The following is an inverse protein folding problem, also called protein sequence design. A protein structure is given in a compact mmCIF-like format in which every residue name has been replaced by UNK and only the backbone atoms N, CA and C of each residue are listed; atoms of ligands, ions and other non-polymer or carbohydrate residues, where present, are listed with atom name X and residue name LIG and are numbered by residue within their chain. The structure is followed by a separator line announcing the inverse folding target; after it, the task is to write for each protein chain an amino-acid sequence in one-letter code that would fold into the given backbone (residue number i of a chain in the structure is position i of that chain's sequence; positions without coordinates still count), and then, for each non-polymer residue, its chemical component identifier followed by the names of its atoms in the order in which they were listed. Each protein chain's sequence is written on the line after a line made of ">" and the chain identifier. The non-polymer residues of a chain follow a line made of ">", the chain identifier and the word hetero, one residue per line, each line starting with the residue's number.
data_IF_297352560917
#
_entry.id   IF_297352560917
#
_cell.length_a   1.000
_cell.length_b   1.000
_cell.length_c   1.000
_cell.angle_alpha   90.00
_cell.angle_beta   90.00
_cell.angle_gamma   90.00
#
_symmetry.space_group_name_H-M   'P 1'
#
loop_
_entity.id
_entity.type
_entity.pdbx_description
1 polymer ?
#
# COMPACT_ATOMS: atom_id res chain seq x y z
N UNK A 1 5.51 32.39 4.29
CA UNK A 1 5.03 33.51 5.55
C UNK A 1 4.45 35.04 4.20
N UNK A 2 4.80 34.63 2.73
CA UNK A 2 3.10 35.70 2.01
C UNK A 2 1.93 35.01 2.39
N UNK A 3 1.40 33.92 2.18
CA UNK A 3 0.44 33.19 2.52
C UNK A 3 -0.48 33.84 3.28
N UNK A 4 0.14 34.12 5.11
CA UNK A 4 -0.90 34.20 5.84
C UNK A 4 -1.28 36.22 5.52
N UNK A 5 -0.43 36.65 4.63
CA UNK A 5 -0.42 38.32 5.03
C UNK A 5 -1.70 38.31 4.07
N UNK A 6 -1.51 37.39 2.77
CA UNK A 6 -2.57 37.82 1.75
C UNK A 6 -4.15 36.98 2.15
N UNK A 7 -3.95 36.06 3.44
CA UNK A 7 -5.40 35.96 4.31
C UNK A 7 -5.99 36.79 4.54
N UNK A 8 -4.89 37.62 5.70
CA UNK A 8 -4.99 38.78 6.46
C UNK A 8 -5.93 40.00 5.80
N UNK A 9 -5.54 40.22 4.55
CA UNK A 9 -6.54 40.83 3.84
C UNK A 9 -7.87 40.66 3.20
N UNK A 10 -7.87 39.22 3.14
CA UNK A 10 -8.59 38.55 2.68
C UNK A 10 -10.40 38.19 3.70
N UNK A 11 -9.95 38.70 5.35
CA UNK A 11 -10.48 38.11 6.06
C UNK A 11 -11.08 39.18 7.11
N UNK A 12 -12.30 39.68 7.23
CA UNK A 12 -13.13 40.45 8.39
C UNK A 12 -13.22 39.90 9.57
N UNK A 13 -12.17 40.30 10.34
CA UNK A 13 -12.07 39.88 11.52
C UNK A 13 -12.41 40.65 13.11
N UNK A 14 -13.39 41.65 12.73
CA UNK A 14 -13.82 42.55 13.40
C UNK A 14 -14.94 41.91 14.52
N UNK A 15 -15.25 42.59 15.37
CA UNK A 15 -16.15 41.61 16.77
C UNK A 15 -17.49 41.80 16.21
N UNK A 16 -17.98 42.84 15.66
CA UNK A 16 -19.27 43.27 15.28
C UNK A 16 -19.51 43.28 13.85
N UNK A 17 -20.48 42.55 13.50
CA UNK A 17 -21.29 42.85 11.77
C UNK A 17 -21.44 44.57 11.84
N UNK A 18 -21.17 45.27 10.88
CA UNK A 18 -21.39 46.83 10.53
C UNK A 18 -22.71 46.36 9.61
N UNK A 19 -23.81 47.06 10.35
CA UNK A 19 -25.09 47.39 9.58
C UNK A 19 -25.74 48.58 9.96
N UNK A 20 -25.45 49.23 8.50
CA UNK A 20 -26.11 50.82 8.64
C UNK A 20 -27.62 51.08 9.19
N UNK A 21 -28.55 49.90 8.96
CA UNK A 21 -29.85 50.26 9.58
C UNK A 21 -30.26 49.63 10.49
N UNK A 22 -28.91 49.60 11.40
CA UNK A 22 -29.50 49.40 12.95
C UNK A 22 -28.75 50.41 13.74
N UNK A 23 -29.58 50.85 15.15
CA UNK A 23 -28.83 51.44 16.15
C UNK A 23 -27.87 50.74 17.15
N UNK A 24 -27.69 49.42 16.82
CA UNK A 24 -26.80 48.93 17.60
C UNK A 24 -26.71 47.48 16.97
N UNK A 25 -24.99 47.03 16.86
CA UNK A 25 -24.37 46.39 16.07
C UNK A 25 -24.03 45.10 16.66
N UNK A 26 -24.89 44.08 16.04
CA UNK A 26 -24.72 42.97 16.58
C UNK A 26 -23.30 41.81 16.81
N UNK A 27 -22.82 41.06 17.95
CA UNK A 27 -21.76 40.08 17.60
C UNK A 27 -21.74 39.07 16.14
N UNK A 28 -20.78 38.70 15.31
CA UNK A 28 -20.55 38.31 14.15
C UNK A 28 -20.77 37.43 14.47
N UNK A 29 -21.41 36.04 14.36
CA UNK A 29 -21.56 34.47 13.79
C UNK A 29 -20.93 34.28 12.70
N UNK A 30 -20.52 34.75 12.37
CA UNK A 30 -19.36 34.26 10.85
C UNK A 30 -18.70 35.20 10.10
N UNK A 31 -17.47 35.01 9.95
CA UNK A 31 -16.82 36.32 8.95
C UNK A 31 -16.68 35.43 7.02
N UNK A 32 -17.07 36.54 6.35
CA UNK A 32 -17.27 36.39 4.94
C UNK A 32 -15.83 36.80 4.93
N UNK A 33 -15.14 35.62 3.90
CA UNK A 33 -13.55 35.99 3.20
C UNK A 33 -14.14 36.84 2.39
N UNK A 34 -12.98 37.47 1.57
CA UNK A 34 -13.45 38.14 0.44
C UNK A 34 -11.93 37.36 -0.39
N UNK A 35 -11.80 36.92 -1.55
CA UNK A 35 -10.57 36.48 -1.99
C UNK A 35 -9.97 37.19 -2.99
N UNK A 36 -9.28 38.08 -2.35
CA UNK A 36 -8.42 39.12 -3.70
C UNK A 36 -7.23 38.67 -4.13
N UNK A 37 -6.70 38.78 -5.03
CA UNK A 37 -5.01 38.51 -6.00
C UNK A 37 -4.98 39.41 -6.77
N UNK A 38 -3.40 40.11 -6.43
CA UNK A 38 -2.99 41.80 -7.13
C UNK A 38 -3.72 42.25 -6.96
N UNK A 39 -5.13 42.36 -6.01
CA UNK A 39 -5.94 43.74 -6.14
C UNK A 39 -6.98 43.67 -6.53
N UNK A 40 -7.33 42.44 -7.32
CA UNK A 40 -8.62 41.90 -7.91
C UNK A 40 -9.49 40.91 -7.07
N UNK A 41 -10.95 41.17 -7.02
CA UNK A 41 -11.65 39.51 -6.89
C UNK A 41 -11.74 38.61 -7.30
N UNK A 42 -11.35 37.74 -6.71
CA UNK A 42 -11.50 36.09 -7.39
C UNK A 42 -12.87 35.47 -6.33
N UNK A 43 -12.64 34.48 -7.28
CA UNK A 43 -13.80 32.88 -6.45
C UNK A 43 -12.82 32.22 -5.44
N UNK A 44 -13.08 31.17 -4.65
CA UNK A 44 -12.49 30.83 -3.99
C UNK A 44 -11.62 29.64 -4.16
N UNK A 45 -12.61 28.93 -5.59
CA UNK A 45 -11.50 27.84 -5.99
C UNK A 45 -10.10 28.38 -7.17
N UNK A 46 -10.29 29.64 -7.55
CA UNK A 46 -9.70 30.64 -8.28
C UNK A 46 -8.60 31.08 -7.36
N UNK A 47 -8.74 31.42 -5.74
CA UNK A 47 -7.78 31.66 -5.18
C UNK A 47 -6.74 30.65 -4.81
N UNK A 48 -7.48 29.48 -4.71
CA UNK A 48 -6.70 28.34 -4.51
C UNK A 48 -6.05 27.60 -5.37
N UNK A 49 -5.98 27.91 -6.63
CA UNK A 49 -5.49 27.19 -7.80
C UNK A 49 -4.02 28.44 -8.09
N UNK A 50 -4.28 29.88 -7.66
CA UNK A 50 -2.94 30.56 -7.57
C UNK A 50 -2.46 30.17 -6.93
N UNK A 51 -2.61 30.26 -5.66
CA UNK A 51 -1.78 29.66 -4.68
C UNK A 51 -1.21 28.72 -4.48
N UNK A 52 -1.45 27.39 -5.20
CA UNK A 52 -1.23 26.05 -4.81
C UNK A 52 -1.73 25.30 -3.84
N UNK A 53 -2.81 25.71 -2.94
CA UNK A 53 -3.23 24.91 -1.78
C UNK A 53 -4.62 24.73 -1.83
N UNK A 54 -4.47 23.31 -0.90
CA UNK A 54 -5.96 22.80 -1.31
C UNK A 54 -6.83 23.72 0.24
N UNK A 55 -8.04 23.44 -0.13
CA UNK A 55 -9.33 24.34 0.52
C UNK A 55 -8.83 23.92 2.29
N UNK A 56 -8.93 22.84 2.61
CA UNK A 56 -8.59 22.22 3.75
C UNK A 56 -7.00 23.03 4.26
N UNK A 57 -6.20 23.46 3.48
CA UNK A 57 -5.09 24.42 3.81
C UNK A 57 -5.31 25.63 4.37
N UNK A 58 -5.95 26.20 3.49
CA UNK A 58 -6.66 27.37 3.68
C UNK A 58 -7.76 27.64 4.94
N UNK A 59 -8.62 26.89 5.51
CA UNK A 59 -9.29 26.41 6.92
C UNK A 59 -8.50 26.47 7.90
N UNK A 60 -7.71 25.92 7.73
CA UNK A 60 -6.37 25.70 8.58
C UNK A 60 -5.59 26.52 9.14
N UNK A 61 -5.24 27.89 7.83
CA UNK A 61 -4.14 28.50 7.85
C UNK A 61 -5.51 29.90 8.88
N UNK A 62 -6.55 29.61 8.12
CA UNK A 62 -7.74 30.75 8.68
C UNK A 62 -8.15 30.33 9.76
N UNK A 63 -8.06 29.57 10.36
CA UNK A 63 -7.98 29.34 11.88
C UNK A 63 -6.94 29.38 12.80
N UNK A 64 -6.00 28.95 12.07
CA UNK A 64 -4.17 29.66 12.92
C UNK A 64 -4.46 31.26 13.36
N UNK A 65 -4.52 31.71 12.12
CA UNK A 65 -4.54 33.34 12.13
C UNK A 65 -5.65 34.06 13.05
N UNK A 66 -6.70 33.05 12.92
CA UNK A 66 -7.66 33.54 14.36
C UNK A 66 -6.88 33.59 15.75
N UNK A 67 -6.41 32.72 15.91
CA UNK A 67 -6.09 32.83 17.23
C UNK A 67 -4.36 32.87 17.43
N UNK A 68 -3.42 32.73 16.36
CA UNK A 68 -2.24 33.17 16.37
C UNK A 68 -1.45 34.34 15.61
N UNK A 69 -2.99 34.92 14.84
CA UNK A 69 -1.88 36.33 13.82
C UNK A 69 -1.48 35.45 13.19
N UNK A 70 -0.65 36.79 12.62
CA UNK A 70 0.54 36.36 11.92
C UNK A 70 1.91 35.69 12.04
N UNK A 71 1.74 35.10 12.87
CA UNK A 71 3.23 34.22 13.38
C UNK A 71 2.63 33.43 12.45
N UNK A 72 3.77 32.66 12.10
CA UNK A 72 4.55 31.11 11.16
C UNK A 72 3.32 30.15 12.01
N UNK A 73 2.35 29.30 11.27
CA UNK A 73 2.56 28.36 11.95
C UNK A 73 2.89 26.91 11.90
N UNK A 74 3.41 26.47 13.47
CA UNK A 74 4.34 25.25 14.03
C UNK A 74 3.47 24.18 13.46
N UNK A 75 3.94 23.02 12.42
CA UNK A 75 3.32 22.25 11.93
C UNK A 75 3.04 21.58 13.40
N UNK A 76 1.61 20.64 13.45
CA UNK A 76 1.34 19.59 14.71
C UNK A 76 2.54 18.67 14.41
N UNK A 77 3.25 18.46 15.58
CA UNK A 77 5.02 17.88 15.69
C UNK A 77 4.90 16.93 14.57
N UNK A 78 5.70 17.05 13.47
CA UNK A 78 6.82 15.60 13.39
C UNK A 78 7.11 15.37 11.71
N UNK A 79 5.76 15.67 10.91
CA UNK A 79 6.59 14.91 9.40
C UNK A 79 6.85 13.52 9.63
N UNK A 80 7.38 12.90 8.45
CA UNK A 80 7.77 11.57 8.30
C UNK A 80 8.36 11.05 9.69
N UNK A 81 8.97 11.78 10.26
CA UNK A 81 10.05 11.93 11.19
C UNK A 81 9.37 11.39 12.33
N UNK A 82 8.17 11.84 12.83
CA UNK A 82 7.65 11.20 14.24
C UNK A 82 6.38 10.40 14.15
N UNK A 83 6.25 9.78 12.53
CA UNK A 83 5.66 8.55 12.35
C UNK A 83 6.04 7.46 12.98
N UNK A 84 5.81 7.35 14.25
CA UNK A 84 5.84 6.19 14.84
C UNK A 84 4.81 4.91 14.22
N UNK A 85 4.18 5.12 13.39
CA UNK A 85 4.58 3.57 12.13
C UNK A 85 5.05 3.36 11.02
N UNK A 86 6.35 3.98 10.93
CA UNK A 86 7.76 4.08 10.22
C UNK A 86 8.02 2.45 10.85
N UNK A 87 8.34 1.75 9.85
CA UNK A 87 9.85 0.32 10.13
C UNK A 87 10.91 1.22 10.24
N UNK A 88 11.84 0.56 11.38
CA UNK A 88 12.85 0.55 10.96
C UNK A 88 13.51 -0.29 10.16
N UNK A 89 14.91 -0.28 9.44
CA UNK A 89 15.57 -1.05 8.34
C UNK A 89 16.11 -2.26 9.21
N UNK A 90 16.44 -2.22 10.24
CA UNK A 90 16.50 -3.47 11.26
C UNK A 90 15.30 -4.66 11.03
N UNK A 91 13.77 -4.07 11.30
CA UNK A 91 12.56 -4.50 11.12
C UNK A 91 11.96 -4.98 10.03
N UNK A 92 12.48 -4.19 8.94
CA UNK A 92 12.36 -4.64 7.49
C UNK A 92 13.10 -6.01 7.33
N UNK A 93 14.67 -6.00 7.85
CA UNK A 93 15.52 -7.29 7.37
C UNK A 93 15.35 -7.92 8.05
N UNK A 94 14.96 -8.24 9.26
CA UNK A 94 14.10 -8.95 10.27
C UNK A 94 12.93 -10.00 8.99
N UNK A 95 11.87 -9.38 8.84
CA UNK A 95 10.99 -9.76 7.86
C UNK A 95 11.34 -9.88 6.54
N UNK A 96 12.25 -9.88 5.70
CA UNK A 96 12.97 -10.11 4.82
C UNK A 96 13.71 -11.95 5.13
N UNK A 97 14.64 -11.57 6.25
CA UNK A 97 15.05 -12.87 6.35
C UNK A 97 14.15 -13.89 6.14
N UNK A 98 13.07 -13.74 7.88
CA UNK A 98 12.14 -14.43 7.29
C UNK A 98 11.70 -15.28 6.45
N UNK A 99 11.22 -14.21 5.27
CA UNK A 99 10.50 -14.57 4.27
C UNK A 99 11.54 -15.71 3.15
N UNK A 100 12.99 -15.51 3.21
CA UNK A 100 14.13 -16.35 2.29
C UNK A 100 14.29 -17.32 3.05
N UNK A 101 14.28 -17.35 4.70
CA UNK A 101 14.95 -18.61 5.44
C UNK A 101 13.11 -19.92 4.92
N UNK A 102 12.49 -18.91 5.44
CA UNK A 102 11.03 -19.93 4.89
C UNK A 102 11.06 -20.54 3.42
N UNK A 103 11.59 -19.79 2.61
CA UNK A 103 11.50 -20.21 0.94
C UNK A 103 12.96 -21.16 0.80
N UNK A 104 13.69 -20.93 1.43
CA UNK A 104 14.77 -22.00 1.84
C UNK A 104 14.04 -23.22 2.26
N UNK A 105 13.07 -23.34 3.12
CA UNK A 105 12.91 -24.82 3.65
C UNK A 105 12.02 -25.17 3.22
N UNK A 106 10.87 -24.40 2.27
CA UNK A 106 9.73 -24.51 1.68
C UNK A 106 9.84 -24.83 0.09
N UNK A 107 10.58 -24.16 -0.71
CA UNK A 107 10.45 -23.62 -2.29
C UNK A 107 10.66 -25.60 -2.56
N UNK A 108 9.83 -25.67 -3.54
CA UNK A 108 9.90 -26.76 -4.43
C UNK A 108 10.93 -26.34 -5.83
N UNK A 109 12.08 -27.14 -5.55
CA UNK A 109 13.22 -27.05 -6.32
C UNK A 109 12.69 -28.00 -8.23
N UNK A 110 12.87 -26.95 -8.66
CA UNK A 110 12.03 -27.79 -10.30
C UNK A 110 13.16 -28.23 -10.86
N UNK A 111 13.65 -29.44 -11.45
CA UNK A 111 14.96 -29.13 -12.64
C UNK A 111 13.99 -28.14 -13.74
N UNK A 112 15.21 -27.94 -14.05
CA UNK A 112 15.13 -26.62 -15.40
C UNK A 112 14.88 -25.13 -14.64
N UNK A 113 13.76 -24.70 -15.86
CA UNK A 113 13.17 -23.22 -16.34
C UNK A 113 11.98 -23.71 -15.60
N UNK A 114 11.19 -22.48 -14.53
CA UNK A 114 10.20 -22.78 -14.41
C UNK A 114 8.85 -21.99 -15.20
N UNK A 115 7.92 -22.89 -15.78
CA UNK A 115 7.14 -22.39 -17.12
C UNK A 115 6.41 -20.83 -16.18
N UNK A 116 6.12 -19.84 -17.38
CA UNK A 116 5.60 -18.43 -16.91
C UNK A 116 6.66 -17.42 -16.74
N UNK A 117 7.68 -18.17 -16.19
CA UNK A 117 8.47 -16.86 -15.52
C UNK A 117 9.75 -16.92 -16.65
N UNK A 118 10.21 -15.63 -16.56
CA UNK A 118 11.52 -14.92 -17.32
C UNK A 118 12.56 -15.43 -16.94
N UNK A 119 12.99 -15.37 -15.40
CA UNK A 119 14.29 -15.19 -14.38
C UNK A 119 14.23 -17.02 -14.02
N UNK A 120 15.63 -17.41 -14.34
CA UNK A 120 15.69 -18.35 -13.90
C UNK A 120 16.19 -18.99 -12.13
N UNK A 121 16.23 -17.49 -11.37
CA UNK A 121 16.68 -17.63 -9.74
C UNK A 121 15.50 -17.48 -8.76
N UNK A 122 13.83 -18.28 -9.59
CA UNK A 122 12.94 -17.95 -8.64
C UNK A 122 13.11 -19.69 -7.70
N UNK A 123 12.77 -18.91 -6.42
CA UNK A 123 12.30 -19.87 -5.25
C UNK A 123 10.68 -20.38 -5.45
N UNK A 124 10.24 -21.22 -5.88
CA UNK A 124 8.44 -21.24 -5.98
C UNK A 124 7.99 -22.53 -4.78
N UNK A 125 7.54 -21.41 -3.76
CA UNK A 125 6.85 -21.66 -2.79
C UNK A 125 5.23 -22.68 -3.80
N UNK A 126 5.15 -23.95 -2.62
CA UNK A 126 3.79 -24.65 -2.74
C UNK A 126 2.71 -23.91 -2.94
N UNK A 127 1.58 -24.49 -4.03
CA UNK A 127 0.13 -24.33 -4.23
C UNK A 127 -0.55 -24.13 -2.40
N UNK A 128 0.36 -25.15 -2.06
CA UNK A 128 -0.51 -25.20 -0.82
C UNK A 128 -0.24 -24.46 0.71
N UNK A 129 0.99 -23.67 0.00
CA UNK A 129 1.21 -22.42 1.09
C UNK A 129 1.20 -20.89 0.31
N UNK A 130 0.05 -20.46 0.45
CA UNK A 130 -0.44 -19.18 0.09
C UNK A 130 0.62 -18.12 0.70
N UNK A 131 0.80 -16.94 0.29
CA UNK A 131 1.14 -15.84 1.00
C UNK A 131 0.34 -15.34 2.82
N UNK A 132 -1.11 -16.02 2.99
CA UNK A 132 -1.47 -15.73 3.70
C UNK A 132 -0.85 -16.30 5.68
N UNK A 133 -0.79 -18.06 5.02
CA UNK A 133 -0.43 -19.21 5.82
C UNK A 133 1.10 -18.61 6.27
N UNK A 134 2.17 -18.28 4.86
CA UNK A 134 2.72 -17.56 5.33
C UNK A 134 3.49 -16.81 6.77
N UNK A 135 2.10 -15.60 6.30
CA UNK A 135 1.80 -14.62 7.06
C UNK A 135 1.61 -15.27 8.44
N UNK A 136 0.82 -16.15 8.74
CA UNK A 136 0.66 -16.56 9.72
C UNK A 136 1.89 -17.43 10.54
N UNK A 137 2.33 -18.02 9.72
CA UNK A 137 3.52 -18.82 10.70
C UNK A 137 4.39 -17.98 10.87
N UNK A 138 4.38 -16.63 10.35
CA UNK A 138 5.74 -15.34 10.75
C UNK A 138 5.55 -15.12 12.11
N UNK A 139 3.27 -15.03 12.09
CA UNK A 139 3.17 -13.97 13.15
C UNK A 139 3.37 -15.03 14.37
N UNK A 140 2.67 -16.38 14.21
CA UNK A 140 3.28 -17.64 14.99
C UNK A 140 4.73 -17.74 15.59
N UNK A 141 5.74 -17.74 14.90
CA UNK A 141 7.27 -17.75 14.93
C UNK A 141 7.60 -16.63 15.45
N UNK A 142 6.66 -14.80 15.08
CA UNK A 142 7.46 -13.59 16.12
C UNK A 142 6.93 -13.91 17.29
N UNK A 143 5.55 -14.16 17.75
CA UNK A 143 5.51 -14.63 19.07
C UNK A 143 6.34 -15.18 20.30
N UNK A 144 6.74 -16.46 19.05
CA UNK A 144 7.92 -17.43 20.03
C UNK A 144 9.22 -16.27 20.39
N UNK A 145 9.60 -15.87 19.51
CA UNK A 145 10.73 -15.15 19.07
C UNK A 145 10.77 -13.56 20.07
N UNK A 146 9.37 -13.22 20.93
CA UNK A 146 9.12 -12.29 21.38
C UNK A 146 9.15 -10.90 20.65
N UNK A 147 9.11 -11.15 19.73
CA UNK A 147 8.91 -9.51 18.79
C UNK A 147 8.12 -8.93 19.62
N UNK A 148 8.58 -7.33 19.92
CA UNK A 148 7.74 -6.57 20.35
C UNK A 148 6.30 -6.08 19.39
N UNK A 149 6.97 -6.31 18.17
CA UNK A 149 5.78 -5.60 16.65
C UNK A 149 5.69 -6.65 15.74
N UNK A 150 4.44 -7.06 15.52
CA UNK A 150 3.79 -7.42 14.07
C UNK A 150 3.55 -6.87 13.23
N UNK A 151 4.10 -6.64 12.09
CA UNK A 151 3.42 -5.98 11.14
C UNK A 151 1.95 -6.57 9.89
N UNK A 152 1.40 -5.34 10.06
CA UNK A 152 0.47 -5.77 8.90
C UNK A 152 0.52 -6.61 7.85
N UNK A 153 -0.69 -7.68 8.01
CA UNK A 153 -0.32 -8.49 7.03
C UNK A 153 -0.27 -7.97 5.00
N UNK A 154 -0.99 -6.45 5.18
CA UNK A 154 -0.72 -6.03 3.96
C UNK A 154 0.60 -5.24 3.86
N UNK A 155 1.25 -5.01 4.89
CA UNK A 155 2.63 -4.40 5.35
C UNK A 155 3.52 -5.36 4.63
N UNK A 156 3.44 -6.76 6.07
CA UNK A 156 4.21 -7.90 5.00
C UNK A 156 3.94 -7.77 3.63
N UNK A 157 2.96 -8.14 3.30
CA UNK A 157 3.05 -8.89 1.57
C UNK A 157 3.54 -7.59 0.32
N UNK A 158 3.73 -6.30 1.28
CA UNK A 158 4.53 -5.14 0.45
C UNK A 158 6.13 -5.48 0.43
N UNK A 159 6.32 -5.50 1.65
CA UNK A 159 7.78 -5.89 2.10
C UNK A 159 8.22 -7.03 1.36
N UNK A 160 7.24 -8.19 1.36
CA UNK A 160 7.67 -9.22 0.20
C UNK A 160 8.39 -8.90 -1.37
N UNK A 161 6.67 -8.29 -1.86
CA UNK A 161 7.20 -7.86 -3.07
C UNK A 161 7.79 -6.94 -3.31
N UNK A 162 8.67 -6.11 -2.77
CA UNK A 162 9.40 -5.29 -2.64
C UNK A 162 10.94 -5.78 -2.77
N UNK A 163 11.44 -6.84 -1.79
CA UNK A 163 12.45 -6.90 -1.18
C UNK A 163 12.88 -8.66 -1.73
N UNK A 164 11.68 -9.54 -1.94
CA UNK A 164 11.71 -10.54 -2.39
C UNK A 164 10.77 -11.45 -3.58
N UNK A 165 11.22 -10.48 -4.90
CA UNK A 165 10.00 -10.76 -6.09
C UNK A 165 10.41 -11.50 -6.53
N UNK A 166 11.50 -12.71 -6.31
CA UNK A 166 12.06 -13.93 -7.04
C UNK A 166 11.10 -15.14 -5.73
N UNK A 167 10.74 -15.18 -5.00
CA UNK A 167 10.04 -15.80 -3.72
C UNK A 167 8.30 -15.89 -4.24
N UNK A 168 7.93 -16.66 -5.02
CA UNK A 168 6.92 -17.09 -5.75
C UNK A 168 6.05 -17.86 -5.43
N UNK A 169 4.74 -18.12 -4.86
CA UNK A 169 3.62 -18.71 -4.73
C UNK A 169 3.40 -19.66 -6.12
N UNK A 170 3.77 -21.07 -6.44
CA UNK A 170 3.02 -22.15 -7.36
C UNK A 170 1.49 -21.57 -7.32
N UNK A 171 0.83 -21.43 -8.60
CA UNK A 171 0.01 -21.78 -9.38
C UNK A 171 -0.33 -23.31 -8.85
N UNK A 172 -1.50 -24.17 -8.66
CA UNK A 172 -1.77 -25.60 -8.80
C UNK A 172 -1.50 -26.46 -9.72
N UNK A 173 -1.27 -25.07 -11.28
CA UNK A 173 -0.84 -26.35 -12.32
C UNK A 173 0.77 -25.74 -12.36
N UNK A 174 1.44 -25.43 -11.67
CA UNK A 174 2.96 -24.85 -11.89
C UNK A 174 3.44 -25.89 -10.73
N UNK A 175 3.25 -26.45 -9.60
CA UNK A 175 3.45 -26.78 -8.83
C UNK A 175 3.79 -28.60 -9.02
N UNK A 176 3.23 -28.90 -10.28
CA UNK A 176 3.50 -30.40 -10.97
C UNK A 176 5.45 -30.06 -11.29
N UNK A 177 5.74 -31.75 -11.06
CA UNK A 177 7.28 -31.97 -11.66
C UNK A 177 7.28 -32.13 -13.34
N UNK A 178 8.45 -32.20 -13.63
CA UNK A 178 8.57 -32.16 -15.42
C UNK A 178 7.69 -33.39 -15.79
N UNK A 179 8.03 -34.60 -14.98
CA UNK A 179 7.18 -35.61 -15.56
C UNK A 179 5.66 -35.69 -15.22
N UNK A 180 5.28 -35.25 -14.28
CA UNK A 180 3.46 -34.63 -14.14
C UNK A 180 2.99 -33.39 -15.45
N UNK A 181 4.17 -32.48 -15.76
CA UNK A 181 3.82 -31.78 -16.95
C UNK A 181 3.50 -32.27 -17.68
N UNK A 182 4.88 -33.44 -18.07
CA UNK A 182 5.10 -34.13 -19.70
C UNK A 182 3.70 -34.95 -20.06
N UNK A 183 3.14 -35.38 -19.03
CA UNK A 183 2.45 -36.62 -18.72
C UNK A 183 0.68 -35.96 -18.83
N UNK A 184 0.45 -35.00 -17.91
CA UNK A 184 -0.59 -33.83 -18.47
C UNK A 184 -0.90 -33.45 -19.58
N UNK A 185 0.60 -33.24 -20.48
CA UNK A 185 0.34 -32.47 -21.71
C UNK A 185 -0.14 -33.48 -22.77
N UNK A 186 0.10 -34.79 -22.87
CA UNK A 186 -0.05 -35.79 -23.79
C UNK A 186 -1.64 -35.93 -23.06
N UNK A 187 -2.07 -36.41 -21.52
CA UNK A 187 -3.57 -36.63 -21.73
C UNK A 187 -4.43 -35.25 -21.90
N UNK A 188 -3.82 -33.97 -21.88
CA UNK A 188 -4.52 -32.54 -22.93
C UNK A 188 -4.81 -33.05 -24.50
N UNK A 189 -3.41 -33.45 -25.18
CA UNK A 189 -3.61 -33.49 -26.16
C UNK A 189 -4.22 -34.53 -26.92
N UNK A 190 -4.49 -35.84 -26.42
CA UNK A 190 -5.23 -37.14 -26.62
C UNK A 190 -6.46 -36.79 -27.20
N UNK A 191 -7.15 -35.86 -27.14
CA UNK A 191 -8.22 -35.67 -27.99
C UNK A 191 -8.42 -36.78 -29.37
N UNK A 192 -7.44 -37.10 -30.32
CA UNK A 192 -8.06 -37.80 -31.14
C UNK A 192 -7.60 -39.49 -31.07
N UNK A 193 -6.68 -40.00 -30.16
CA UNK A 193 -6.56 -41.14 -29.69
C UNK A 193 -7.50 -41.83 -29.59
N UNK A 194 -7.13 -43.43 -29.66
CA UNK A 194 -8.11 -44.39 -29.42
C UNK A 194 -8.31 -44.64 -27.53
N UNK A 195 -9.37 -45.14 -27.00
CA UNK A 195 -9.71 -45.06 -25.65
C UNK A 195 -9.07 -46.13 -25.12
N UNK A 196 -8.05 -46.80 -25.56
CA UNK A 196 -6.98 -47.75 -25.10
C UNK A 196 -5.87 -46.90 -25.01
N UNK A 197 -5.13 -46.04 -25.79
CA UNK A 197 -4.42 -45.14 -25.90
C UNK A 197 -4.04 -44.04 -24.80
N UNK A 198 -5.79 -43.33 -24.38
CA UNK A 198 -5.89 -42.62 -23.66
C UNK A 198 -5.71 -43.38 -22.33
N UNK A 199 -6.60 -44.63 -21.93
CA UNK A 199 -6.45 -45.16 -20.69
C UNK A 199 -4.92 -45.52 -20.32
N UNK A 200 -3.77 -45.86 -21.62
CA UNK A 200 -2.76 -45.61 -20.97
C UNK A 200 -1.62 -45.11 -20.88
N UNK A 201 -1.99 -43.55 -21.27
CA UNK A 201 -1.14 -42.12 -20.51
C UNK A 201 -1.93 -41.87 -18.99
N UNK A 202 -3.13 -42.00 -18.71
CA UNK A 202 -4.01 -42.02 -17.61
C UNK A 202 -3.41 -43.02 -16.47
N UNK A 203 -2.74 -44.31 -16.78
CA UNK A 203 -2.34 -45.33 -16.38
C UNK A 203 -1.10 -44.59 -15.82
N UNK A 204 -0.37 -44.15 -16.99
CA UNK A 204 1.08 -43.98 -16.64
C UNK A 204 0.98 -42.49 -15.47
N UNK A 205 0.28 -41.77 -15.62
CA UNK A 205 0.12 -40.55 -14.71
C UNK A 205 -0.16 -40.91 -13.14
N UNK A 206 -1.16 -41.72 -13.24
CA UNK A 206 -1.34 -42.95 -11.96
C UNK A 206 -0.02 -42.98 -11.23
N UNK A 207 0.70 -43.92 -12.10
CA UNK A 207 1.60 -44.62 -11.58
C UNK A 207 2.93 -43.90 -10.98
N UNK A 208 2.71 -42.61 -11.59
CA UNK A 208 3.68 -41.76 -11.25
C UNK A 208 3.41 -40.80 -10.30
N UNK A 209 2.45 -40.46 -9.94
CA UNK A 209 1.64 -40.03 -8.74
C UNK A 209 1.52 -41.11 -7.68
N UNK A 210 1.67 -42.29 -7.64
CA UNK A 210 1.97 -43.08 -6.85
C UNK A 210 3.01 -43.31 -6.13
N UNK A 211 4.00 -42.82 -7.02
CA UNK A 211 5.49 -43.40 -6.45
C UNK A 211 5.85 -42.16 -5.31
#
# INVERSE_FOLDING_TARGET
>A
MMILGLISSCMRNGPTTQCNKRKTQTERKKSRSTYTFNGKFVCQPTFLKLLGISANKLRALQDHFKENGLEPRKLKAGGRKNNTKSLSPAEIERIVQYIKQYAEDHAVHLPGRVPGFKRDDIQLLPSSTPKNKVFRDYVASAGRAGHTRIVSRQTFSRLWLQYCPFIVVAKPTTDLCWRCQANNTRIFRSANLTDEEKSELLLEQQRHLSQ
#
